data_IF_787525448005
#
_entry.id   IF_787525448005
#
_cell.length_a   1.000
_cell.length_b   1.000
_cell.length_c   1.000
_cell.angle_alpha   90.00
_cell.angle_beta   90.00
_cell.angle_gamma   90.00
#
_symmetry.space_group_name_H-M   'P 1'
#
loop_
_entity.id
_entity.type
_entity.pdbx_description
1 polymer ?
#
# COMPACT_ATOMS: atom_id res chain seq x y z
N UNK A 1 -22.96 16.88 -11.18
CA UNK A 1 -22.30 16.01 -10.17
C UNK A 1 -20.88 15.12 -10.95
N UNK A 2 -19.79 15.08 -10.21
CA UNK A 2 -18.42 15.23 -11.05
C UNK A 2 -18.00 14.19 -11.31
N UNK A 3 -17.24 13.67 -12.65
CA UNK A 3 -16.95 12.35 -12.79
C UNK A 3 -15.66 12.03 -12.90
N UNK A 4 -15.27 10.56 -12.11
CA UNK A 4 -13.94 10.37 -11.99
C UNK A 4 -13.90 9.23 -12.62
N UNK A 5 -12.90 8.93 -13.68
CA UNK A 5 -12.28 7.83 -14.25
C UNK A 5 -10.64 7.29 -13.29
N UNK A 6 -11.39 6.04 -13.25
CA UNK A 6 -9.92 5.41 -12.27
C UNK A 6 -9.64 4.36 -12.94
N UNK A 7 -8.09 4.22 -13.25
CA UNK A 7 -7.29 3.04 -13.91
C UNK A 7 -6.46 2.33 -13.04
N UNK A 8 -6.83 0.83 -13.34
CA UNK A 8 -5.84 -0.39 -12.08
C UNK A 8 -6.32 -1.22 -13.18
N UNK A 9 -4.49 -2.18 -13.09
CA UNK A 9 -4.23 -3.17 -13.89
C UNK A 9 -5.30 -4.34 -13.71
N UNK A 10 -5.55 -4.75 -12.27
CA UNK A 10 -5.98 -5.55 -11.85
C UNK A 10 -6.84 -4.90 -10.12
N UNK A 11 -7.42 -6.45 -9.77
CA UNK A 11 -7.50 -6.49 -8.01
C UNK A 11 -7.24 -7.55 -7.48
N UNK A 12 -5.64 -7.58 -7.83
CA UNK A 12 -4.82 -8.71 -6.69
C UNK A 12 -4.38 -8.65 -5.55
N UNK A 13 -3.93 -9.41 -4.87
CA UNK A 13 -3.46 -9.28 -3.72
C UNK A 13 -2.15 -8.40 -3.48
N UNK A 14 -2.13 -7.31 -3.09
CA UNK A 14 -1.08 -5.95 -2.73
C UNK A 14 -1.74 -4.85 -2.35
N UNK A 15 -0.39 -4.21 -1.57
CA UNK A 15 -1.01 -2.95 -0.92
C UNK A 15 -1.57 -1.70 -2.04
N UNK A 16 -1.54 -1.61 -2.78
CA UNK A 16 -1.54 -0.56 -3.98
C UNK A 16 -3.43 -1.01 -4.23
N UNK A 17 -3.61 -2.43 -4.43
CA UNK A 17 -4.72 -3.19 -4.65
C UNK A 17 -5.79 -2.68 -3.49
N UNK A 18 -4.92 -2.93 -2.33
CA UNK A 18 -5.99 -2.73 -0.77
C UNK A 18 -6.74 -1.29 -0.61
N UNK A 19 -4.96 -0.75 -1.04
CA UNK A 19 -5.11 1.40 -1.33
C UNK A 19 -6.17 1.66 -1.87
N UNK A 20 -6.78 0.91 -2.91
CA UNK A 20 -7.46 1.42 -4.32
C UNK A 20 -9.12 0.90 -3.50
N UNK A 21 -9.66 -0.56 -2.77
CA UNK A 21 -10.39 -1.00 -2.69
C UNK A 21 -10.71 -0.15 -1.57
N UNK A 22 -9.95 -0.06 -0.15
CA UNK A 22 -10.40 1.32 0.53
C UNK A 22 -11.17 2.41 0.12
N UNK A 23 -9.77 3.31 -1.22
CA UNK A 23 -10.59 4.37 -1.42
C UNK A 23 -11.70 4.07 -2.11
N UNK A 24 -12.16 3.22 -2.85
CA UNK A 24 -13.57 3.48 -3.17
C UNK A 24 -14.92 2.84 -2.76
N UNK A 25 -14.33 2.03 -1.47
CA UNK A 25 -15.17 1.99 -0.37
C UNK A 25 -16.16 3.21 0.37
N UNK A 26 -14.77 4.18 0.46
CA UNK A 26 -14.38 5.47 1.59
C UNK A 26 -15.34 6.78 0.72
N UNK A 27 -15.32 6.83 -0.93
CA UNK A 27 -15.80 7.72 -1.77
C UNK A 27 -17.77 7.92 -1.13
N UNK A 28 -17.69 9.19 -1.21
CA UNK A 28 -19.38 9.42 -1.24
C UNK A 28 -19.75 9.58 -2.41
N UNK A 29 -20.48 8.67 -3.29
CA UNK A 29 -20.87 8.91 -4.32
C UNK A 29 -22.91 9.41 -4.58
N UNK A 30 -22.82 10.16 -3.52
CA UNK A 30 -23.35 11.49 -3.59
C UNK A 30 -22.97 12.25 -4.58
N UNK A 31 -21.96 12.71 -4.22
CA UNK A 31 -20.58 13.75 -4.47
C UNK A 31 -20.20 13.23 -5.94
N UNK A 32 -19.69 12.31 -5.87
CA UNK A 32 -18.90 12.30 -7.58
C UNK A 32 -19.34 10.65 -7.91
N UNK A 33 -19.31 10.78 -9.16
CA UNK A 33 -19.41 9.69 -9.98
C UNK A 33 -18.64 8.80 -10.41
N UNK A 34 -18.05 7.65 -10.22
CA UNK A 34 -16.85 7.09 -10.05
C UNK A 34 -17.23 5.64 -11.58
N UNK A 35 -15.95 5.23 -12.57
CA UNK A 35 -15.98 4.85 -13.05
C UNK A 35 -14.57 4.07 -12.88
N UNK A 36 -14.53 2.96 -12.67
CA UNK A 36 -13.06 2.14 -12.53
C UNK A 36 -12.85 1.19 -14.10
N UNK A 37 -11.79 1.28 -14.34
CA UNK A 37 -11.31 0.69 -15.24
C UNK A 37 -10.15 -0.48 -15.23
N UNK A 38 -10.72 -1.49 -15.21
CA UNK A 38 -9.55 -2.63 -14.98
C UNK A 38 -9.24 -3.53 -16.26
N UNK A 39 -7.44 -3.98 -16.13
CA UNK A 39 -7.28 -4.35 -17.81
C UNK A 39 -7.45 -5.48 -17.81
N UNK A 40 -7.91 -6.86 -16.34
CA UNK A 40 -7.78 -7.77 -15.96
C UNK A 40 -9.52 -7.90 -15.03
N UNK A 41 -10.10 -9.37 -14.92
CA UNK A 41 -10.84 -9.24 -14.17
C UNK A 41 -10.26 -10.67 -13.36
N UNK A 42 -9.21 -10.31 -12.66
CA UNK A 42 -8.45 -11.44 -11.59
C UNK A 42 -8.97 -10.50 -10.09
N UNK A 43 -9.93 -10.76 -9.71
CA UNK A 43 -9.93 -10.27 -8.14
C UNK A 43 -9.99 -11.67 -7.22
N UNK A 44 -8.80 -11.52 -6.20
CA UNK A 44 -8.38 -11.89 -5.49
C UNK A 44 -9.23 -12.20 -4.13
N UNK A 45 -9.86 -10.80 -3.54
CA UNK A 45 -10.91 -10.54 -2.70
C UNK A 45 -12.59 -10.98 -3.20
N UNK A 46 -13.43 -11.81 -2.78
CA UNK A 46 -14.74 -11.29 -2.47
C UNK A 46 -14.62 -9.67 -2.30
N UNK A 47 -14.28 -9.02 -3.17
CA UNK A 47 -14.68 -7.60 -2.60
C UNK A 47 -16.08 -7.10 -2.96
N UNK A 48 -17.05 -6.70 -2.02
CA UNK A 48 -18.26 -6.22 -2.51
C UNK A 48 -17.80 -4.70 -2.36
N UNK A 49 -18.27 -4.15 -3.86
CA UNK A 49 -18.40 -2.55 -3.94
C UNK A 49 -19.75 -2.16 -3.71
N UNK A 50 -19.28 -0.17 -3.66
CA UNK A 50 -21.03 0.07 -3.95
C UNK A 50 -21.54 0.47 -4.85
N UNK A 51 -23.06 -0.22 -5.03
CA UNK A 51 -23.73 -0.43 -6.75
C UNK A 51 -23.74 0.26 -7.17
N UNK A 52 -23.30 1.71 -6.97
CA UNK A 52 -22.68 3.14 -7.85
C UNK A 52 -21.99 3.11 -8.29
N UNK A 53 -20.64 2.60 -8.47
CA UNK A 53 -19.78 1.88 -8.80
C UNK A 53 -19.87 1.21 -10.56
N UNK A 54 -19.55 1.92 -11.41
CA UNK A 54 -19.21 1.36 -12.65
C UNK A 54 -18.35 0.70 -12.77
N UNK A 55 -17.97 -0.54 -13.25
CA UNK A 55 -17.24 -1.19 -13.29
C UNK A 55 -16.88 -1.27 -15.06
N UNK A 56 -15.44 -1.54 -15.79
CA UNK A 56 -15.25 -1.74 -16.85
C UNK A 56 -13.94 -2.66 -17.17
N UNK A 57 -14.41 -3.45 -18.05
CA UNK A 57 -12.89 -4.71 -18.28
C UNK A 57 -12.52 -3.75 -19.48
N UNK A 58 -10.88 -3.20 -19.43
CA UNK A 58 -10.48 -3.22 -20.68
C UNK A 58 -9.72 -4.13 -21.42
N UNK A 59 -10.20 -4.60 -22.71
CA UNK A 59 -9.39 -5.65 -22.94
C UNK A 59 -8.41 -5.87 -23.78
N UNK A 60 -7.72 -5.34 -23.35
CA UNK A 60 -5.98 -5.11 -23.13
C UNK A 60 -5.49 -6.31 -23.19
N UNK A 61 -4.22 -6.88 -23.65
CA UNK A 61 -3.41 -7.66 -23.47
C UNK A 61 -1.89 -6.71 -22.69
N UNK A 62 -1.74 -6.44 -21.62
CA UNK A 62 -0.72 -5.52 -21.12
C UNK A 62 0.90 -5.86 -21.49
N UNK A 63 1.05 -6.90 -22.28
CA UNK A 63 2.16 -7.25 -22.69
C UNK A 63 2.43 -6.31 -23.88
N UNK A 64 1.79 -5.61 -25.14
CA UNK A 64 1.42 -5.68 -25.81
C UNK A 64 2.46 -4.40 -25.85
N UNK A 65 1.67 -3.56 -24.98
CA UNK A 65 1.56 -1.70 -24.80
C UNK A 65 3.07 -1.31 -23.89
N UNK A 66 3.76 -2.46 -23.50
CA UNK A 66 4.60 -2.46 -22.00
C UNK A 66 6.08 -1.77 -23.43
N UNK A 67 5.74 -2.39 -24.68
CA UNK A 67 7.26 -2.38 -25.44
C UNK A 67 6.98 -1.34 -26.49
N UNK A 68 5.56 -0.55 -26.84
CA UNK A 68 5.59 0.88 -28.02
C UNK A 68 6.07 1.89 -27.38
N UNK A 69 6.21 2.85 -28.31
CA UNK A 69 6.39 4.26 -28.26
C UNK A 69 5.22 4.70 -27.53
N UNK A 70 4.66 5.79 -26.48
CA UNK A 70 3.77 5.75 -25.65
C UNK A 70 2.36 6.66 -26.66
N UNK A 71 2.93 7.04 -27.68
CA UNK A 71 1.62 7.62 -28.25
C UNK A 71 0.96 6.83 -29.94
N UNK A 72 1.93 5.82 -29.89
CA UNK A 72 0.97 4.84 -29.95
C UNK A 72 0.40 4.02 -30.06
N UNK A 73 0.79 3.63 -28.56
CA UNK A 73 -0.10 2.23 -27.42
C UNK A 73 -1.45 3.86 -27.35
N UNK A 74 -0.89 4.85 -26.99
CA UNK A 74 -2.12 5.62 -26.67
C UNK A 74 -3.22 6.11 -27.87
N UNK A 75 -3.23 5.51 -29.25
CA UNK A 75 -4.15 5.77 -30.44
C UNK A 75 -4.55 4.61 -30.32
N UNK A 76 -3.98 3.12 -30.38
CA UNK A 76 -4.54 1.98 -29.99
C UNK A 76 -5.73 1.96 -29.29
N UNK A 77 -5.20 2.54 -28.09
CA UNK A 77 -6.34 2.35 -26.64
C UNK A 77 -7.38 2.91 -26.97
N UNK A 78 -7.45 3.94 -27.29
CA UNK A 78 -8.59 5.19 -27.83
C UNK A 78 -10.20 4.86 -27.88
N UNK A 79 -10.20 3.54 -28.31
CA UNK A 79 -11.27 2.52 -28.84
C UNK A 79 -11.89 1.89 -27.70
N UNK A 80 -11.00 1.88 -26.61
CA UNK A 80 -11.71 0.88 -25.40
C UNK A 80 -12.59 1.56 -24.53
N UNK A 81 -12.55 2.30 -24.73
CA UNK A 81 -13.48 3.70 -23.21
C UNK A 81 -14.52 3.87 -23.89
N UNK A 82 -16.07 3.49 -23.69
CA UNK A 82 -17.33 3.86 -23.90
C UNK A 82 -17.19 4.92 -24.49
N UNK A 83 -17.88 5.81 -25.76
CA UNK A 83 -17.90 7.09 -26.57
C UNK A 83 -18.99 7.93 -25.66
N UNK A 84 -18.89 9.35 -25.43
CA UNK A 84 -19.19 9.79 -25.16
C UNK A 84 -19.56 10.03 -23.59
N UNK A 85 -18.41 9.86 -23.27
CA UNK A 85 -18.27 9.92 -21.59
C UNK A 85 -17.30 10.82 -21.47
N UNK A 86 -17.31 11.65 -20.61
CA UNK A 86 -16.53 12.85 -20.27
C UNK A 86 -16.21 12.74 -18.64
N UNK A 87 -15.07 13.43 -18.57
CA UNK A 87 -14.45 13.07 -16.99
C UNK A 87 -13.65 14.67 -16.21
N UNK A 88 -14.01 14.97 -15.12
CA UNK A 88 -13.55 15.71 -14.44
C UNK A 88 -11.87 15.55 -13.82
N UNK A 89 -12.14 14.44 -13.50
CA UNK A 89 -10.57 13.67 -13.45
C UNK A 89 -10.52 12.52 -14.07
N UNK A 90 -9.43 11.97 -14.67
CA UNK A 90 -8.80 10.99 -15.20
C UNK A 90 -7.20 10.60 -13.89
N UNK A 91 -7.84 9.41 -13.43
CA UNK A 91 -6.36 8.86 -12.27
C UNK A 91 -6.11 7.79 -12.84
N UNK A 92 -4.27 7.15 -13.60
CA UNK A 92 -3.88 6.49 -13.09
C UNK A 92 -3.62 6.13 -12.15
N UNK A 93 -3.98 4.79 -11.43
CA UNK A 93 -3.77 4.46 -9.68
C UNK A 93 -2.33 3.75 -9.85
N UNK A 94 -1.94 3.23 -10.96
CA UNK A 94 -0.84 2.26 -11.09
C UNK A 94 0.04 2.71 -11.62
N UNK A 95 0.77 3.88 -10.95
CA UNK A 95 2.32 4.31 -12.09
C UNK A 95 2.64 3.51 -12.95
N UNK A 96 2.88 1.97 -12.43
CA UNK A 96 3.97 1.10 -13.22
C UNK A 96 3.35 0.21 -14.12
N UNK A 97 1.95 -0.01 -14.83
CA UNK A 97 1.47 -0.44 -15.60
C UNK A 97 0.71 0.34 -16.63
N UNK A 98 1.50 0.10 -18.15
CA UNK A 98 1.51 1.17 -19.28
C UNK A 98 -0.16 1.19 -19.55
N UNK A 99 -0.62 -0.09 -19.70
CA UNK A 99 -2.68 0.26 -19.72
C UNK A 99 -2.84 0.96 -19.23
N UNK A 100 -2.86 1.24 -17.57
CA UNK A 100 -3.17 2.22 -16.28
C UNK A 100 -3.09 3.60 -17.25
N UNK A 101 -1.76 3.86 -17.48
CA UNK A 101 -1.70 5.25 -18.26
C UNK A 101 -1.88 5.53 -19.71
N UNK A 102 -1.98 4.68 -20.26
CA UNK A 102 -2.84 4.53 -21.61
C UNK A 102 -4.67 5.00 -21.22
N UNK A 103 -5.02 4.45 -20.55
CA UNK A 103 -6.42 4.55 -20.11
C UNK A 103 -6.23 5.67 -19.70
N UNK A 104 -6.19 6.43 -18.92
CA UNK A 104 -5.80 7.81 -18.00
C UNK A 104 -5.31 8.77 -19.06
N UNK A 105 -4.67 8.74 -19.47
CA UNK A 105 -4.18 9.10 -20.93
C UNK A 105 -5.34 9.79 -22.13
N UNK A 106 -6.17 8.91 -22.63
CA UNK A 106 -7.18 8.78 -23.62
C UNK A 106 -8.32 9.00 -23.19
N UNK A 107 -9.03 8.75 -22.13
CA UNK A 107 -10.49 9.20 -21.79
C UNK A 107 -10.42 10.76 -21.93
N UNK A 108 -11.25 11.31 -22.31
CA UNK A 108 -11.86 12.69 -22.40
C UNK A 108 -12.37 13.28 -20.51
N UNK A 109 -10.49 13.41 -20.40
CA UNK A 109 -10.86 14.40 -19.04
C UNK A 109 -10.26 15.68 -18.75
N UNK A 110 -10.87 16.42 -18.14
CA UNK A 110 -10.31 18.02 -17.87
C UNK A 110 -8.95 18.16 -17.02
N UNK A 111 -8.77 17.10 -16.10
CA UNK A 111 -7.58 16.78 -15.15
C UNK A 111 -7.32 15.29 -15.31
N UNK A 112 -6.02 15.14 -15.30
CA UNK A 112 -4.93 13.97 -14.95
C UNK A 112 -3.92 13.73 -14.24
N UNK A 113 -4.28 12.86 -13.28
CA UNK A 113 -3.03 12.87 -12.31
C UNK A 113 -2.68 11.55 -12.36
N UNK A 114 -1.20 11.19 -11.86
CA UNK A 114 -1.18 10.18 -12.05
C UNK A 114 -0.43 9.72 -10.64
N UNK A 115 -0.68 8.42 -9.91
CA UNK A 115 -0.22 8.02 -8.28
C UNK A 115 0.92 7.52 -8.12
N UNK A 116 1.42 7.38 -7.34
CA UNK A 116 2.46 6.80 -6.69
C UNK A 116 3.11 6.28 -5.45
N UNK A 117 3.06 5.13 -5.65
CA UNK A 117 2.60 4.19 -4.75
C UNK A 117 4.00 3.62 -3.97
N UNK A 118 5.31 3.61 -4.95
CA UNK A 118 6.49 3.24 -4.16
C UNK A 118 7.56 3.97 -4.72
N UNK A 119 8.82 3.70 -3.72
CA UNK A 119 10.20 4.25 -4.50
C UNK A 119 10.45 3.47 -6.07
N UNK A 120 10.57 4.21 -6.82
CA UNK A 120 10.98 4.23 -8.05
C UNK A 120 12.64 3.69 -8.43
N UNK A 121 13.10 4.06 -7.32
CA UNK A 121 14.88 3.81 -7.52
C UNK A 121 15.09 2.30 -7.24
N UNK A 122 14.41 1.87 -6.50
CA UNK A 122 14.42 0.32 -5.96
C UNK A 122 13.97 -0.36 -6.82
N UNK A 123 12.95 -0.16 -7.30
CA UNK A 123 12.54 -0.96 -8.66
C UNK A 123 13.26 -1.00 -9.87
N UNK A 124 14.19 -0.09 -10.11
CA UNK A 124 14.70 -0.23 -11.17
C UNK A 124 16.12 -0.27 -11.08
N UNK A 125 16.81 -0.64 -9.35
CA UNK A 125 17.65 -1.07 -8.94
C UNK A 125 17.87 -2.87 -9.53
N UNK A 126 16.74 -3.35 -8.62
CA UNK A 126 16.61 -4.59 -8.16
C UNK A 126 16.00 -5.34 -9.52
N UNK A 127 14.94 -4.54 -10.49
CA UNK A 127 14.35 -5.64 -11.82
C UNK A 127 15.21 -4.76 -13.25
N UNK A 128 15.70 -5.04 -13.85
CA UNK A 128 16.64 -5.08 -14.87
C UNK A 128 15.63 -5.13 -16.04
N UNK A 129 14.33 -5.89 -15.73
CA UNK A 129 13.24 -5.58 -17.02
C UNK A 129 12.67 -4.12 -17.14
N UNK A 130 12.37 -3.73 -15.77
CA UNK A 130 11.94 -2.41 -15.00
C UNK A 130 12.55 -1.16 -15.82
N UNK A 131 14.37 -1.36 -16.03
CA UNK A 131 14.98 -0.09 -16.37
C UNK A 131 14.92 -0.39 -17.78
N UNK A 132 14.45 -1.72 -18.66
CA UNK A 132 14.47 -1.35 -19.93
C UNK A 132 13.04 -0.82 -20.47
N UNK A 133 12.44 -1.22 -19.44
CA UNK A 133 10.84 -0.75 -19.64
C UNK A 133 10.35 1.08 -19.30
N UNK A 134 11.53 1.29 -18.70
CA UNK A 134 11.57 2.92 -17.72
C UNK A 134 11.59 3.51 -19.23
N UNK A 135 12.49 3.15 -20.15
CA UNK A 135 13.44 4.56 -21.15
C UNK A 135 11.69 4.37 -21.80
N UNK A 136 10.83 4.04 -22.03
CA UNK A 136 9.17 3.94 -22.76
C UNK A 136 8.29 4.71 -21.78
N UNK A 137 8.17 4.02 -20.90
CA UNK A 137 7.38 4.47 -19.92
C UNK A 137 7.74 6.01 -19.47
N UNK A 138 8.87 6.79 -19.19
CA UNK A 138 8.63 8.11 -18.82
C UNK A 138 7.89 9.37 -19.83
N UNK A 139 8.23 8.90 -20.96
CA UNK A 139 7.52 9.70 -22.08
C UNK A 139 6.17 10.09 -21.77
N UNK A 140 5.30 9.56 -20.72
CA UNK A 140 3.99 9.31 -20.43
C UNK A 140 4.16 10.65 -19.36
N UNK A 141 4.97 11.02 -18.55
CA UNK A 141 4.95 11.97 -17.38
C UNK A 141 4.80 13.08 -17.69
N UNK A 142 4.93 13.99 -19.02
CA UNK A 142 4.46 15.03 -19.55
C UNK A 142 3.37 15.36 -20.18
N UNK A 143 2.20 14.05 -19.61
CA UNK A 143 0.81 14.32 -20.31
C UNK A 143 -0.23 14.69 -19.09
N UNK A 144 0.61 13.96 -17.82
CA UNK A 144 -0.24 14.55 -16.84
C UNK A 144 0.05 15.89 -16.44
N UNK A 145 -1.11 15.95 -15.78
CA UNK A 145 -1.26 17.71 -14.95
C UNK A 145 -1.05 17.73 -13.47
N UNK A 146 -0.64 16.38 -12.69
CA UNK A 146 -0.38 16.58 -11.38
C UNK A 146 0.16 14.95 -11.23
N UNK A 147 0.59 14.86 -10.16
CA UNK A 147 1.39 13.92 -9.34
C UNK A 147 1.41 13.79 -8.17
N UNK A 148 0.29 12.60 -7.88
CA UNK A 148 -0.21 12.39 -6.52
C UNK A 148 1.02 11.13 -5.62
N UNK A 149 1.83 11.72 -4.96
CA UNK A 149 2.45 10.49 -4.19
C UNK A 149 1.89 10.16 -2.95
N UNK A 150 2.01 9.09 -2.65
CA UNK A 150 1.29 8.50 -1.43
C UNK A 150 1.72 9.20 0.08
N UNK A 151 3.29 9.12 0.01
CA UNK A 151 4.11 10.27 1.34
C UNK A 151 5.14 11.20 0.01
N UNK A 152 5.78 11.93 1.35
CA UNK A 152 6.32 13.11 1.03
C UNK A 152 7.69 12.36 0.06
N UNK A 153 8.21 11.08 1.04
CA UNK A 153 9.61 10.47 0.79
C UNK A 153 9.83 10.20 -0.73
N UNK A 154 8.51 9.92 -1.66
CA UNK A 154 8.58 9.44 -2.90
C UNK A 154 8.72 10.60 -3.85
N UNK A 155 8.45 12.09 -3.29
CA UNK A 155 8.38 12.51 -4.73
C UNK A 155 9.63 13.20 -5.23
N UNK A 156 11.31 13.63 -4.27
CA UNK A 156 12.16 13.25 -4.81
C UNK A 156 13.11 11.97 -5.54
N UNK A 157 12.58 10.97 -5.34
CA UNK A 157 13.15 9.72 -5.56
C UNK A 157 12.52 9.57 -6.56
N UNK A 158 10.83 10.03 -7.26
CA UNK A 158 10.27 10.15 -8.20
C UNK A 158 10.97 11.07 -9.75
N UNK A 159 11.42 12.63 -8.88
CA UNK A 159 11.45 13.46 -10.03
C UNK A 159 13.40 13.09 -9.94
N UNK A 160 14.22 12.65 -9.45
CA UNK A 160 15.30 12.10 -9.84
C UNK A 160 15.61 10.90 -10.80
N UNK A 161 14.58 10.31 -11.05
CA UNK A 161 14.32 9.33 -12.08
C UNK A 161 13.34 9.43 -12.98
N UNK A 162 12.64 10.33 -13.24
CA UNK A 162 11.57 10.71 -14.20
C UNK A 162 12.39 11.55 -14.94
N UNK A 163 12.38 12.33 -14.61
CA UNK A 163 13.15 13.56 -15.10
C UNK A 163 12.31 14.89 -15.00
N UNK A 164 11.01 14.70 -14.60
CA UNK A 164 10.10 15.31 -14.29
C UNK A 164 10.63 16.59 -13.18
N UNK A 165 10.70 18.05 -13.94
CA UNK A 165 10.88 19.07 -12.81
C UNK A 165 9.91 19.97 -13.51
N UNK A 166 9.94 20.57 -11.82
CA UNK A 166 9.09 21.50 -11.41
C UNK A 166 7.34 21.04 -11.83
N UNK A 167 6.72 19.74 -11.98
CA UNK A 167 5.76 19.61 -11.96
C UNK A 167 4.51 19.67 -10.93
N UNK A 168 3.35 19.96 -10.64
CA UNK A 168 2.77 20.39 -9.91
C UNK A 168 2.41 18.66 -8.91
N UNK A 169 2.80 18.93 -7.90
CA UNK A 169 1.97 17.50 -7.22
C UNK A 169 1.45 17.66 -5.68
N UNK A 170 1.02 17.01 -5.22
CA UNK A 170 -0.18 16.78 -4.05
C UNK A 170 0.12 15.45 -3.06
N UNK A 171 0.85 15.82 -2.26
CA UNK A 171 0.64 13.96 -0.85
C UNK A 171 -0.74 13.83 -0.77
N UNK A 172 -1.64 12.54 -1.14
CA UNK A 172 -2.59 12.10 -1.10
C UNK A 172 -2.22 10.57 -0.24
N UNK A 173 -2.40 10.36 0.79
CA UNK A 173 -2.20 9.19 1.49
C UNK A 173 -3.24 8.48 1.95
N UNK A 174 -3.09 6.84 1.88
CA UNK A 174 -3.79 5.88 1.75
C UNK A 174 -5.25 5.96 2.43
N UNK A 175 -6.45 5.64 1.89
CA UNK A 175 -7.73 5.33 3.10
C UNK A 175 -7.79 4.28 3.88
N UNK A 176 -7.76 3.86 5.29
CA UNK A 176 -8.20 3.19 5.78
C UNK A 176 -9.66 2.61 6.32
N UNK A 177 -9.86 1.08 5.81
CA UNK A 177 -10.99 1.10 5.83
C UNK A 177 -11.38 0.72 7.36
N UNK A 178 -11.40 1.45 8.59
CA UNK A 178 -12.00 1.22 9.59
C UNK A 178 -13.42 0.26 10.30
N UNK A 179 -13.99 0.82 9.57
CA UNK A 179 -15.38 0.37 9.94
C UNK A 179 -15.22 -1.50 9.58
N UNK A 180 -14.78 -1.64 8.27
CA UNK A 180 -14.50 -3.26 8.02
C UNK A 180 -13.11 -3.78 8.45
N UNK A 181 -12.35 -2.96 9.31
CA UNK A 181 -11.29 -3.47 9.92
C UNK A 181 -11.74 -3.85 11.87
N UNK A 182 -12.54 -2.99 12.28
CA UNK A 182 -13.52 -2.81 13.39
C UNK A 182 -14.60 -4.60 13.65
N UNK A 183 -15.03 -4.30 12.51
CA UNK A 183 -16.12 -5.79 12.33
C UNK A 183 -14.92 -6.85 12.47
N UNK A 184 -13.43 -6.95 11.80
CA UNK A 184 -12.96 -8.20 11.51
C UNK A 184 -11.82 -8.19 13.33
N UNK A 185 -11.56 -7.35 13.88
CA UNK A 185 -11.27 -7.41 15.34
C UNK A 185 -11.72 -8.52 15.96
N UNK A 186 -13.52 -8.74 15.69
CA UNK A 186 -14.73 -9.03 16.68
C UNK A 186 -14.46 -10.33 16.56
N UNK A 187 -13.78 -10.90 14.88
CA UNK A 187 -13.63 -12.57 15.04
C UNK A 187 -12.63 -13.18 15.95
N UNK A 188 -13.02 -14.51 16.05
CA UNK A 188 -11.84 -15.27 17.05
C UNK A 188 -10.78 -15.37 15.89
N UNK A 189 -9.36 -15.72 16.40
CA UNK A 189 -8.67 -16.52 15.65
C UNK A 189 -8.56 -17.76 15.71
N UNK A 190 -8.90 -18.73 14.83
CA UNK A 190 -8.84 -20.34 14.74
C UNK A 190 -8.01 -21.05 15.67
N UNK A 191 -6.75 -20.47 15.36
CA UNK A 191 -5.27 -21.40 15.34
C UNK A 191 -4.61 -20.74 16.57
N UNK A 192 -4.89 -19.38 17.05
CA UNK A 192 -4.00 -18.37 18.05
C UNK A 192 -3.53 -19.30 19.42
N UNK A 193 -2.44 -19.64 19.87
CA UNK A 193 -2.08 -19.44 21.26
C UNK A 193 -1.45 -18.37 21.58
N UNK A 194 -1.58 -17.40 22.69
CA UNK A 194 -0.82 -16.25 22.93
C UNK A 194 -0.44 -16.56 24.80
N UNK A 195 0.46 -16.56 24.64
CA UNK A 195 1.33 -16.43 26.43
C UNK A 195 0.55 -15.19 26.95
N UNK A 196 -0.27 -14.89 27.84
CA UNK A 196 -0.64 -13.46 28.63
C UNK A 196 0.55 -12.73 29.35
N UNK A 197 1.46 -13.88 30.03
CA UNK A 197 2.64 -13.45 30.87
C UNK A 197 3.71 -13.32 30.22
N UNK A 198 3.66 -13.45 28.57
CA UNK A 198 4.77 -12.91 27.51
C UNK A 198 4.34 -11.03 27.26
N UNK A 199 5.37 -10.76 26.62
CA UNK A 199 5.32 -9.52 25.65
C UNK A 199 5.37 -10.28 24.13
N UNK A 200 3.82 -9.76 23.49
CA UNK A 200 3.57 -10.16 22.51
C UNK A 200 3.88 -9.35 21.20
N UNK A 201 4.32 -9.74 20.46
CA UNK A 201 4.58 -8.45 19.22
C UNK A 201 4.33 -9.43 17.99
N UNK A 202 3.52 -8.19 17.39
CA UNK A 202 3.17 -9.09 16.04
C UNK A 202 3.48 -8.28 14.83
N UNK A 203 3.78 -8.50 13.52
CA UNK A 203 4.35 -7.69 12.36
C UNK A 203 3.66 -8.45 11.37
N UNK A 204 3.02 -7.87 10.51
CA UNK A 204 2.40 -8.17 9.33
C UNK A 204 2.86 -7.37 7.58
N UNK A 205 2.92 -8.68 6.61
CA UNK A 205 3.43 -7.73 5.24
C UNK A 205 3.75 -9.61 4.93
N UNK A 206 3.84 -9.35 3.58
CA UNK A 206 5.01 -9.98 2.78
C UNK A 206 6.29 -10.37 3.45
N UNK A 207 6.42 -11.27 3.54
CA UNK A 207 8.30 -12.08 3.62
C UNK A 207 8.73 -11.81 2.17
N UNK A 208 9.80 -10.78 2.54
CA UNK A 208 10.43 -10.42 1.37
C UNK A 208 11.28 -9.67 1.67
N UNK A 209 12.74 -8.60 1.30
CA UNK A 209 13.79 -8.12 1.61
C UNK A 209 13.17 -6.68 1.81
N UNK A 210 11.92 -6.28 1.14
CA UNK A 210 11.65 -4.74 1.55
C UNK A 210 11.59 -4.72 2.86
N UNK A 211 10.34 -6.00 3.31
CA UNK A 211 10.06 -6.00 4.55
C UNK A 211 11.05 -5.78 5.43
N UNK A 212 11.95 -6.50 5.52
CA UNK A 212 13.32 -6.24 6.57
C UNK A 212 13.17 -7.41 7.75
N UNK A 213 12.33 -8.44 7.69
CA UNK A 213 11.75 -9.54 8.42
C UNK A 213 13.58 -9.77 9.13
N UNK A 214 14.62 -9.84 8.51
CA UNK A 214 15.66 -10.45 8.67
C UNK A 214 16.28 -9.19 9.87
N UNK A 215 16.15 -8.28 9.89
CA UNK A 215 16.72 -6.94 10.68
C UNK A 215 15.76 -7.11 12.11
N UNK A 216 14.59 -7.50 11.72
CA UNK A 216 13.30 -7.53 13.15
C UNK A 216 14.50 -9.02 13.67
N UNK A 217 14.41 -10.03 13.04
CA UNK A 217 14.76 -11.24 13.55
C UNK A 217 16.33 -10.90 14.18
N UNK A 218 17.16 -10.02 13.89
CA UNK A 218 18.58 -10.20 14.50
C UNK A 218 18.47 -8.65 15.83
N UNK A 219 17.30 -7.72 15.86
CA UNK A 219 16.92 -7.37 16.74
C UNK A 219 16.27 -7.32 18.17
N UNK A 220 15.05 -8.29 17.23
CA UNK A 220 14.47 -9.54 18.33
C UNK A 220 15.36 -10.51 19.35
N UNK A 221 16.40 -11.30 18.34
CA UNK A 221 17.31 -12.22 19.02
C UNK A 221 18.09 -11.29 20.12
N UNK A 222 18.56 -10.30 20.15
CA UNK A 222 19.20 -9.73 20.92
C UNK A 222 18.95 -9.08 22.11
N UNK A 223 17.70 -8.35 21.87
CA UNK A 223 16.79 -8.49 23.00
C UNK A 223 16.10 -9.61 24.17
N UNK A 224 16.10 -10.86 23.10
CA UNK A 224 15.61 -11.81 23.51
C UNK A 224 16.56 -12.65 24.86
N UNK A 225 18.03 -12.43 24.83
CA UNK A 225 19.42 -12.76 25.79
C UNK A 225 19.24 -11.73 27.01
N UNK A 226 18.66 -10.84 27.38
CA UNK A 226 18.20 -10.09 28.08
C UNK A 226 16.95 -9.97 29.12
N UNK A 227 15.77 -11.09 28.28
CA UNK A 227 14.34 -11.14 28.51
C UNK A 227 13.74 -12.35 28.40
N UNK A 228 13.31 -13.63 28.96
CA UNK A 228 13.02 -14.74 28.31
C UNK A 228 11.27 -14.55 27.59
N UNK A 229 10.35 -13.73 28.30
CA UNK A 229 8.96 -12.95 28.27
C UNK A 229 8.78 -12.36 26.95
N UNK A 230 9.88 -12.51 25.68
CA UNK A 230 9.04 -11.64 24.39
C UNK A 230 8.91 -12.80 23.54
N UNK A 231 7.67 -12.47 22.68
CA UNK A 231 7.35 -13.09 21.66
C UNK A 231 6.89 -12.53 20.53
N UNK A 232 7.17 -13.18 19.17
CA UNK A 232 6.92 -12.51 18.25
C UNK A 232 6.11 -13.25 17.02
N UNK A 233 5.02 -12.90 16.56
CA UNK A 233 4.10 -13.82 15.84
C UNK A 233 4.11 -12.70 14.25
N UNK A 234 4.74 -13.71 13.41
CA UNK A 234 4.83 -12.59 11.66
C UNK A 234 4.10 -13.68 10.87
N UNK A 235 2.67 -12.91 10.49
CA UNK A 235 1.56 -12.76 9.75
C UNK A 235 2.08 -12.61 8.29
N UNK A 236 2.19 -12.99 7.81
CA UNK A 236 2.16 -13.63 6.46
C UNK A 236 3.03 -14.78 5.41
N UNK A 237 3.31 -14.31 4.03
CA UNK A 237 4.34 -15.12 3.51
C UNK A 237 4.78 -14.71 2.12
N UNK A 238 6.35 -15.24 1.91
CA UNK A 238 6.86 -14.92 0.83
C UNK A 238 8.09 -15.75 0.16
N UNK A 239 8.54 -15.31 -0.19
CA UNK A 239 9.58 -15.35 -1.05
C UNK A 239 11.18 -15.95 0.20
N UNK A 240 10.91 -14.89 1.04
CA UNK A 240 12.33 -15.47 2.18
C UNK A 240 11.67 -15.74 3.09
N UNK A 241 10.66 -16.82 3.09
CA UNK A 241 9.89 -17.48 3.98
C UNK A 241 11.08 -18.59 4.87
N UNK A 242 11.85 -19.32 3.90
CA UNK A 242 12.47 -20.27 4.22
C UNK A 242 13.33 -19.63 4.89
N UNK A 243 14.41 -18.82 4.28
CA UNK A 243 15.65 -18.08 4.37
C UNK A 243 15.63 -17.42 5.87
N UNK A 244 14.12 -16.98 6.33
CA UNK A 244 13.85 -16.33 7.72
C UNK A 244 13.57 -17.65 8.70
N UNK A 245 13.26 -18.51 8.55
CA UNK A 245 12.99 -19.79 9.45
C UNK A 245 14.30 -20.30 9.99
N UNK A 246 15.04 -20.19 8.67
CA UNK A 246 16.57 -21.09 8.64
C UNK A 246 17.20 -19.79 9.88
N UNK A 247 17.32 -18.61 10.09
CA UNK A 247 17.88 -17.40 10.58
C UNK A 247 17.20 -17.39 11.87
N UNK A 248 15.64 -18.07 12.23
CA UNK A 248 15.71 -18.28 13.34
C UNK A 248 15.83 -18.94 14.11
N UNK A 249 16.44 -19.97 13.46
CA UNK A 249 16.60 -21.50 13.95
C UNK A 249 18.27 -21.19 14.29
N UNK A 250 19.20 -20.23 13.43
CA UNK A 250 20.23 -19.83 14.30
C UNK A 250 20.18 -19.34 15.10
N UNK A 251 19.54 -18.16 15.19
CA UNK A 251 19.42 -17.79 16.34
C UNK A 251 19.12 -18.00 17.69
N UNK A 252 18.32 -19.50 17.59
CA UNK A 252 18.18 -19.93 18.43
C UNK A 252 16.82 -19.41 19.30
N UNK A 253 15.83 -18.87 18.13
CA UNK A 253 14.61 -18.10 18.65
C UNK A 253 13.47 -18.93 18.92
N UNK A 254 13.42 -20.53 18.80
CA UNK A 254 12.76 -21.70 18.97
C UNK A 254 12.07 -21.20 20.01
N UNK A 255 10.19 -21.43 19.77
CA UNK A 255 9.51 -21.61 20.96
C UNK A 255 9.33 -19.61 21.11
N UNK A 256 10.20 -18.54 20.23
CA UNK A 256 9.68 -17.30 21.01
C UNK A 256 9.34 -16.80 19.51
N UNK A 257 9.41 -17.08 18.57
CA UNK A 257 9.12 -16.65 17.22
C UNK A 257 8.44 -17.64 16.36
N UNK A 258 7.03 -17.18 15.27
CA UNK A 258 5.98 -17.70 15.25
C UNK A 258 5.43 -17.47 13.83
N UNK A 259 6.18 -18.27 13.17
CA UNK A 259 5.64 -17.90 11.50
C UNK A 259 4.09 -18.21 11.07
N UNK A 260 2.77 -16.99 11.21
CA UNK A 260 1.41 -17.94 11.39
C UNK A 260 1.16 -18.07 9.82
N UNK A 261 1.73 -17.52 9.24
CA UNK A 261 1.74 -17.87 7.60
C UNK A 261 0.12 -16.92 6.96
N UNK A 262 -0.05 -16.90 6.15
CA UNK A 262 -1.15 -15.98 5.07
C UNK A 262 -2.58 -16.12 6.37
N UNK A 263 -2.90 -15.02 6.66
CA UNK A 263 -4.58 -15.31 7.05
C UNK A 263 -5.10 -14.19 6.17
N UNK A 264 -6.54 -14.86 6.07
CA UNK A 264 -7.67 -14.34 5.12
C UNK A 264 -8.26 -13.07 6.46
N UNK A 265 -8.15 -12.95 7.82
CA UNK A 265 -8.35 -12.01 8.50
C UNK A 265 -7.13 -11.90 9.86
N UNK A 266 -5.95 -11.07 9.19
CA UNK A 266 -5.33 -10.82 9.92
C UNK A 266 -5.59 -9.64 11.33
N UNK A 267 -6.56 -9.24 11.32
CA UNK A 267 -6.87 -8.03 12.49
C UNK A 267 -7.41 -8.89 13.97
N UNK A 268 -7.74 -9.94 13.59
CA UNK A 268 -8.34 -11.04 14.98
C UNK A 268 -7.10 -11.34 15.56
N UNK A 269 -6.21 -11.53 15.04
CA UNK A 269 -4.77 -12.39 15.09
C UNK A 269 -4.44 -10.70 16.12
N UNK A 270 -4.11 -9.87 15.31
CA UNK A 270 -3.19 -8.37 16.22
C UNK A 270 -4.16 -7.90 17.26
N UNK A 271 -5.27 -8.08 16.87
CA UNK A 271 -6.09 -7.37 18.41
C UNK A 271 -5.80 -8.53 19.65
N UNK A 272 -5.36 -9.68 19.43
CA UNK A 272 -4.39 -10.68 20.55
C UNK A 272 -3.34 -10.20 21.10
N UNK A 273 -2.46 -9.12 20.53
CA UNK A 273 -0.99 -9.17 20.88
C UNK A 273 -1.01 -7.85 21.51
N UNK A 274 0.56 -7.37 22.28
CA UNK A 274 0.07 -6.43 22.80
C UNK A 274 1.41 -4.96 21.86
N UNK A 275 1.58 -5.39 21.00
CA UNK A 275 2.58 -4.26 20.38
C UNK A 275 2.59 -4.95 18.80
N UNK A 276 2.61 -3.96 17.88
CA UNK A 276 2.83 -4.01 16.42
C UNK A 276 4.27 -3.77 15.92
N UNK A 277 5.54 -4.67 15.42
CA UNK A 277 6.24 -4.05 14.75
C UNK A 277 6.66 -4.17 13.42
N UNK A 278 7.96 -3.33 12.68
CA UNK A 278 7.66 -3.31 11.52
C UNK A 278 9.49 -2.69 11.46
N UNK A 279 10.08 -3.32 10.48
CA UNK A 279 11.42 -3.36 9.79
C UNK A 279 11.29 -2.65 8.39
N UNK A 280 10.79 -2.77 8.16
CA UNK A 280 10.58 -2.31 6.12
C UNK A 280 11.89 -1.56 6.16
N UNK A 281 12.39 -1.66 5.22
CA UNK A 281 13.62 -0.82 4.69
C UNK A 281 13.73 0.46 3.68
N UNK A 282 12.02 0.22 3.07
CA UNK A 282 11.65 1.14 2.18
C UNK A 282 10.05 0.67 1.66
N UNK A 283 9.21 2.07 1.56
CA UNK A 283 8.00 1.72 1.53
C UNK A 283 7.45 3.08 0.48
N UNK A 284 5.88 2.79 0.04
CA UNK A 284 5.21 3.72 -0.40
C UNK A 284 4.69 4.39 1.04
N UNK A 285 3.66 4.05 1.32
CA UNK A 285 2.84 4.17 3.14
C UNK A 285 2.73 2.66 3.29
N UNK A 286 3.03 2.91 4.55
CA UNK A 286 2.93 1.55 5.52
C UNK A 286 1.35 1.33 5.68
N UNK A 287 0.59 0.60 5.04
CA UNK A 287 -0.96 0.65 5.25
C UNK A 287 -1.18 -0.69 6.45
N UNK A 288 -0.26 -1.11 6.72
CA UNK A 288 -0.04 -1.99 8.32
C UNK A 288 0.46 -1.48 9.33
N UNK A 289 1.03 -0.41 9.03
CA UNK A 289 1.15 0.41 10.38
C UNK A 289 0.03 1.41 10.78
N UNK A 290 -0.71 1.41 9.68
CA UNK A 290 -1.92 2.79 10.08
C UNK A 290 -3.00 2.00 10.24
N UNK A 291 -2.79 0.42 9.74
CA UNK A 291 -4.06 -0.78 10.41
C UNK A 291 -3.44 -1.22 11.99
N UNK A 292 -1.90 -1.12 12.06
CA UNK A 292 -1.98 -1.08 13.84
C UNK A 292 -2.50 -0.15 14.30
N UNK A 293 -2.46 1.17 13.92
CA UNK A 293 -3.12 2.18 14.61
C UNK A 293 -4.18 2.21 14.82
N UNK A 294 -5.20 1.88 13.86
CA UNK A 294 -6.82 1.43 13.60
C UNK A 294 -7.05 0.13 15.02
N UNK A 295 -6.63 -0.35 15.06
CA UNK A 295 -6.33 -1.78 16.14
C UNK A 295 -6.25 -0.86 17.58
N UNK A 296 -5.04 -0.22 17.78
CA UNK A 296 -4.73 0.44 19.29
C UNK A 296 -3.67 -0.01 19.35
N UNK A 297 -2.69 -0.94 18.95
CA UNK A 297 -1.08 -1.53 19.17
C UNK A 297 0.04 -0.18 18.85
N UNK A 298 0.51 -0.16 20.38
CA UNK A 298 1.43 0.69 20.51
C UNK A 298 2.52 0.04 19.14
N UNK A 299 3.49 0.69 18.45
CA UNK A 299 4.46 0.87 17.58
C UNK A 299 5.82 0.88 17.49
N UNK A 300 5.92 -0.31 17.11
CA UNK A 300 7.81 -0.64 17.29
C UNK A 300 8.08 -0.61 15.83
N UNK A 301 8.49 0.54 15.39
CA UNK A 301 9.06 0.97 13.69
C UNK A 301 9.82 0.95 13.87
N UNK A 302 11.57 0.82 12.92
CA UNK A 302 12.52 1.52 12.51
C UNK A 302 12.19 2.97 12.05
N UNK A 303 13.18 3.79 12.46
CA UNK A 303 13.44 4.92 12.19
C UNK A 303 12.99 5.92 10.71
N UNK A 304 13.84 5.11 10.08
CA UNK A 304 13.06 4.83 8.48
C UNK A 304 12.33 5.29 7.93
N UNK A 305 11.42 4.91 9.00
CA UNK A 305 9.64 4.17 8.42
C UNK A 305 8.67 5.79 8.86
N UNK A 306 9.81 6.83 9.91
CA UNK A 306 8.93 8.02 9.97
C UNK A 306 8.77 9.03 8.73
N UNK A 307 9.94 8.77 8.00
CA UNK A 307 9.62 9.27 6.45
C UNK A 307 8.16 9.01 5.61
N UNK A 308 7.59 7.96 5.71
CA UNK A 308 6.54 7.33 5.13
C UNK A 308 5.39 7.27 5.77
N UNK A 309 5.42 7.82 7.09
CA UNK A 309 4.47 7.91 7.77
C UNK A 309 4.16 9.56 9.15
N UNK A 310 2.87 9.66 8.94
CA UNK A 310 3.06 11.06 9.66
C UNK A 310 2.96 10.99 10.93
N UNK A 311 3.30 11.70 12.01
CA UNK A 311 3.11 11.36 13.22
C UNK A 311 4.12 9.79 13.90
N UNK A 312 4.29 9.20 13.06
CA UNK A 312 5.55 8.15 13.44
C UNK A 312 6.48 8.09 14.07
N UNK A 313 6.54 7.90 15.26
CA UNK A 313 8.19 7.71 16.32
C UNK A 313 8.53 6.53 16.10
N UNK A 314 9.96 6.52 15.22
CA UNK A 314 10.58 5.06 14.99
C UNK A 314 11.53 5.01 15.83
N UNK A 315 12.40 3.83 16.07
CA UNK A 315 13.48 3.38 16.83
C UNK A 315 14.90 3.44 16.24
N UNK A 316 16.27 3.84 16.52
CA UNK A 316 17.49 4.09 16.02
C UNK A 316 18.05 2.19 16.13
N UNK A 317 17.19 2.23 17.69
CA UNK A 317 17.69 0.57 18.09
C UNK A 317 16.46 -0.27 18.43
N UNK A 318 16.09 -0.55 17.73
CA UNK A 318 15.11 -1.37 17.71
C UNK A 318 15.19 -2.42 19.07
N UNK A 319 16.34 -3.02 18.89
CA UNK A 319 16.84 -4.15 20.13
C UNK A 319 16.48 -4.04 21.21
N UNK A 320 17.13 -2.49 21.55
CA UNK A 320 16.81 -1.77 23.21
C UNK A 320 15.00 -1.38 23.28
N UNK A 321 14.76 -1.10 22.04
CA UNK A 321 12.82 -0.94 22.25
C UNK A 321 12.21 -2.41 22.30
N UNK A 322 12.65 -3.15 22.14
CA UNK A 322 11.88 -4.40 22.12
C UNK A 322 12.45 -4.88 23.70
N UNK A 323 13.60 -4.58 24.14
CA UNK A 323 14.21 -5.32 25.73
C UNK A 323 13.78 -4.10 26.59
N UNK A 324 13.01 -2.83 26.47
CA UNK A 324 12.78 -1.57 26.97
C UNK A 324 11.17 -2.15 27.21
N UNK A 325 10.35 -3.01 26.16
CA UNK A 325 8.87 -2.63 26.27
C UNK A 325 8.02 -3.42 27.15
N UNK A 326 7.22 -2.23 27.21
CA UNK A 326 5.67 -2.71 28.44
C UNK A 326 4.60 -3.16 27.63
N UNK A 327 3.69 -4.25 28.49
CA UNK A 327 2.17 -3.94 28.12
C UNK A 327 1.60 -2.82 28.40
N UNK A 328 0.63 -2.27 27.24
CA UNK A 328 -0.05 -0.84 27.32
C UNK A 328 -1.58 -0.88 27.06
N UNK A 329 -2.06 -0.05 27.17
CA UNK A 329 -3.53 -0.43 27.06
C UNK A 329 -3.34 0.15 25.85
N UNK A 330 -4.58 -0.69 24.32
CA UNK A 330 -4.43 -0.39 23.67
C UNK A 330 -5.13 0.76 23.22
N UNK A 331 -5.10 2.00 22.47
CA UNK A 331 -5.27 3.47 21.95
C UNK A 331 -5.92 3.26 20.67
N UNK A 332 -7.07 2.81 20.38
CA UNK A 332 -7.74 2.58 18.98
C UNK A 332 -7.94 4.16 18.21
N UNK A 333 -7.41 4.52 17.52
CA UNK A 333 -7.24 5.32 16.59
C UNK A 333 -8.53 5.15 15.81
N UNK A 334 -9.52 5.89 15.05
CA UNK A 334 -10.65 5.83 14.36
C UNK A 334 -10.59 6.43 12.93
N UNK A 335 -9.53 6.86 12.78
CA UNK A 335 -8.68 7.71 11.26
C UNK A 335 -9.66 8.40 10.86
N UNK A 336 -11.11 9.18 11.51
CA UNK A 336 -12.13 9.74 10.83
C UNK A 336 -11.37 11.30 9.89
N UNK A 337 -10.67 12.09 10.99
CA UNK A 337 -10.16 13.35 10.61
C UNK A 337 -9.05 12.71 9.28
N UNK A 338 -8.10 11.94 9.10
CA UNK A 338 -7.16 11.22 8.86
C UNK A 338 -8.01 11.03 7.40
N UNK A 339 -8.72 9.98 7.00
CA UNK A 339 -10.13 9.47 6.01
C UNK A 339 -10.03 10.94 4.96
N UNK A 340 -11.02 11.74 6.05
CA UNK A 340 -11.98 12.90 5.72
C UNK A 340 -10.55 13.51 4.86
N UNK A 341 -9.53 14.12 5.51
CA UNK A 341 -8.39 14.96 4.56
C UNK A 341 -7.88 14.55 3.32
N UNK A 342 -8.13 12.93 3.24
CA UNK A 342 -7.52 12.50 1.93
C UNK A 342 -8.88 12.46 1.07
N UNK A 343 -10.32 12.31 1.18
CA UNK A 343 -11.17 12.36 0.57
C UNK A 343 -11.33 13.84 -0.20
N UNK A 344 -11.42 14.97 0.73
CA UNK A 344 -11.70 16.25 0.32
C UNK A 344 -10.10 16.62 -0.53
N UNK A 345 -9.08 16.27 -0.09
CA UNK A 345 -8.07 16.00 -1.41
C UNK A 345 -7.96 15.75 -2.50
N UNK A 346 -9.03 14.48 -2.63
CA UNK A 346 -9.36 14.06 -4.12
C UNK A 346 -10.90 14.23 -4.92
N UNK A 347 -11.59 15.17 -4.10
CA UNK A 347 -12.53 16.38 -4.69
C UNK A 347 -12.39 17.07 -4.52
N UNK A 348 -11.09 17.70 -4.03
CA UNK A 348 -10.18 18.87 -4.89
C UNK A 348 -9.95 18.90 -6.39
N UNK A 349 -9.47 17.47 -6.31
CA UNK A 349 -8.83 17.29 -7.78
C UNK A 349 -9.32 17.57 -8.66
N UNK A 350 -11.06 17.23 -8.48
CA UNK A 350 -12.26 17.10 -9.87
C UNK A 350 -12.04 18.55 -9.83
N UNK A 351 -11.85 19.52 -8.86
CA UNK A 351 -11.59 20.77 -9.40
C UNK A 351 -11.17 21.31 -9.83
N UNK A 352 -9.68 20.96 -10.04
CA UNK A 352 -8.64 21.63 -10.03
C UNK A 352 -8.70 22.01 -12.13
N UNK A 353 -9.05 20.87 -12.87
CA UNK A 353 -9.08 21.59 -14.39
C UNK A 353 -10.09 22.42 -14.48
N UNK A 354 -10.78 23.38 -14.12
CA UNK A 354 -11.85 24.29 -13.98
C UNK A 354 -10.65 25.90 -14.47
#
# INVERSE_FOLDING_TARGET
>A
MKRIAVFQSELGVGGIQKSLVNLLRAIDYDRVQVDLYLSKDEKFWAVEFPEKLNIYYLKLTPRVYSFMPFDTAKRMLRYAVPPGLEYDLAIDFNSYQCSCAVGALTVPAKYRVMWIHNDVRVKLENEWKYRVLWYFFKEKFKYYDEFVPVSDALWEPFTAMSGVKNAKHRVIQNVINVPELRKKICEQPPDLKVDSECMNFVALGKLCHQKGYDIMLDAFAAASRERDDLRLYIIGGGPDEAALKAQTAQLKLGGKVFFLGRKSNPYCYMDKMDAFVSSSRYEGQPLNIMEAKAVGLPLYCTKNLESYTEGLVGYDDLAAAFAGARKQAKQPDDLIEYNQKILDSIYDLTESGI
#
